data_IF_968074283604
#
_entry.id   IF_968074283604
#
_cell.length_a   1.000
_cell.length_b   1.000
_cell.length_c   1.000
_cell.angle_alpha   90.00
_cell.angle_beta   90.00
_cell.angle_gamma   90.00
#
_symmetry.space_group_name_H-M   'P 1'
#
loop_
_entity.id
_entity.type
_entity.pdbx_description
1 polymer ?
#
# COMPACT_ATOMS: atom_id res chain seq x y z
N UNK A 1 22.37 -19.19 16.01
CA UNK A 1 21.66 -19.76 14.48
C UNK A 1 21.22 -18.31 13.75
N UNK A 2 21.75 -17.40 13.73
CA UNK A 2 21.20 -15.85 13.24
C UNK A 2 19.92 -16.20 11.95
N UNK A 3 18.64 -15.36 12.63
CA UNK A 3 17.72 -15.41 11.63
C UNK A 3 18.29 -14.32 10.59
N UNK A 4 18.01 -15.11 9.86
CA UNK A 4 17.96 -14.25 8.25
C UNK A 4 16.76 -12.89 8.48
N UNK A 5 17.26 -11.82 8.46
CA UNK A 5 16.69 -10.63 8.26
C UNK A 5 15.48 -10.98 7.31
N UNK A 6 14.55 -10.98 6.96
CA UNK A 6 13.67 -11.09 5.73
C UNK A 6 14.06 -9.86 4.94
N UNK A 7 14.34 -10.24 3.42
CA UNK A 7 15.03 -9.65 2.42
C UNK A 7 14.06 -8.24 2.46
N UNK A 8 13.42 -7.50 2.52
CA UNK A 8 13.01 -6.59 2.51
C UNK A 8 13.61 -5.56 2.29
N UNK A 9 13.15 -4.28 1.80
CA UNK A 9 12.96 -2.88 1.59
C UNK A 9 12.66 -1.96 3.00
N UNK A 10 13.76 -1.53 3.23
CA UNK A 10 13.35 -0.37 4.54
C UNK A 10 12.73 1.06 3.58
N UNK A 11 12.08 1.36 4.27
CA UNK A 11 11.45 2.92 3.83
C UNK A 11 11.45 3.79 4.42
N UNK A 12 12.00 4.87 4.61
CA UNK A 12 11.71 6.23 5.62
C UNK A 12 10.88 7.39 4.62
N UNK A 13 9.98 7.86 5.70
CA UNK A 13 9.30 9.11 5.27
C UNK A 13 9.18 9.71 6.12
N UNK A 14 9.56 11.45 5.51
CA UNK A 14 9.53 12.26 6.76
C UNK A 14 9.48 13.60 5.80
N UNK A 15 8.86 14.70 6.45
CA UNK A 15 9.18 16.28 5.44
C UNK A 15 9.96 16.90 6.47
N UNK A 16 10.62 17.26 5.72
CA UNK A 16 12.37 17.92 6.26
C UNK A 16 11.84 19.81 6.56
N UNK A 17 10.91 20.00 6.02
CA UNK A 17 10.81 21.56 5.99
C UNK A 17 11.53 22.53 5.94
N UNK A 18 12.32 22.34 4.71
CA UNK A 18 13.51 22.60 4.00
C UNK A 18 14.41 23.07 4.74
N UNK A 19 14.63 22.25 6.03
CA UNK A 19 15.90 22.43 6.61
C UNK A 19 16.76 21.41 6.43
N UNK A 20 17.99 21.94 5.99
CA UNK A 20 19.04 21.54 5.81
C UNK A 20 19.71 20.23 6.82
N UNK A 21 19.89 20.51 8.00
CA UNK A 21 20.00 19.59 9.42
C UNK A 21 19.06 18.88 9.25
N UNK A 22 17.68 18.97 8.90
CA UNK A 22 17.27 17.08 9.04
C UNK A 22 17.03 16.63 7.92
N UNK A 23 17.79 16.75 6.85
CA UNK A 23 17.97 16.44 5.59
C UNK A 23 19.54 15.59 5.58
N UNK A 24 20.46 16.30 6.64
CA UNK A 24 21.46 15.57 6.68
C UNK A 24 21.35 14.47 7.36
N UNK A 25 20.66 14.47 8.93
CA UNK A 25 20.53 13.93 9.58
C UNK A 25 19.55 12.64 9.28
N UNK A 26 18.63 12.82 8.15
CA UNK A 26 17.52 11.75 7.63
C UNK A 26 18.61 10.81 6.67
N UNK A 27 19.43 11.50 5.93
CA UNK A 27 20.68 10.96 5.18
C UNK A 27 21.86 9.99 5.42
N UNK A 28 21.89 10.27 7.18
CA UNK A 28 22.91 9.63 8.20
C UNK A 28 22.12 8.20 9.01
N UNK A 29 21.02 8.90 9.32
CA UNK A 29 19.45 7.73 9.50
C UNK A 29 19.40 6.28 8.99
N UNK A 30 19.21 7.17 7.55
CA UNK A 30 18.85 6.21 6.38
C UNK A 30 20.30 5.19 6.20
N UNK A 31 21.34 5.35 6.60
CA UNK A 31 22.40 4.78 6.63
C UNK A 31 22.79 3.66 7.93
N UNK A 32 21.88 4.21 8.69
CA UNK A 32 22.13 3.20 10.32
C UNK A 32 20.81 2.54 10.11
N UNK A 33 19.89 2.30 9.26
CA UNK A 33 18.99 1.44 9.21
C UNK A 33 18.77 1.19 7.91
N UNK A 34 19.90 1.06 7.07
CA UNK A 34 19.50 0.12 5.55
C UNK A 34 18.75 0.44 4.64
N UNK A 35 18.00 2.06 5.31
CA UNK A 35 16.99 2.33 4.18
C UNK A 35 17.12 2.80 2.61
N UNK A 36 16.81 1.73 2.26
CA UNK A 36 16.70 1.65 0.61
C UNK A 36 16.80 2.93 -0.36
N UNK A 37 14.86 3.11 0.64
CA UNK A 37 14.25 4.12 0.13
C UNK A 37 13.90 5.37 1.06
N UNK A 38 13.62 6.69 0.74
CA UNK A 38 13.27 7.99 1.38
C UNK A 38 11.95 8.39 0.45
N UNK A 39 11.35 8.65 1.20
CA UNK A 39 10.40 9.71 0.99
C UNK A 39 10.45 10.95 1.62
N UNK A 40 10.76 11.93 0.76
CA UNK A 40 10.66 13.57 0.99
C UNK A 40 9.88 14.34 0.57
N UNK A 41 9.54 15.04 2.02
CA UNK A 41 8.68 16.01 1.22
C UNK A 41 9.54 17.85 1.71
N UNK A 42 9.36 18.29 1.36
CA UNK A 42 10.05 19.68 1.08
C UNK A 42 11.34 19.46 1.71
N UNK A 43 12.00 19.12 1.20
CA UNK A 43 13.37 18.89 0.80
C UNK A 43 13.90 20.39 1.28
N UNK A 44 15.20 20.67 1.47
CA UNK A 44 16.15 21.59 1.10
C UNK A 44 17.16 21.36 -0.15
N UNK A 45 16.94 22.62 -1.04
CA UNK A 45 18.00 22.36 -1.94
C UNK A 45 19.02 20.93 -2.47
N UNK A 46 18.60 20.03 -2.86
CA UNK A 46 19.08 18.85 -3.34
C UNK A 46 20.01 18.80 -4.24
N UNK A 47 21.39 18.28 -4.17
CA UNK A 47 22.36 18.19 -5.45
C UNK A 47 21.74 17.62 -6.48
N UNK A 48 22.06 17.72 -7.85
CA UNK A 48 21.12 16.81 -8.73
C UNK A 48 22.26 15.02 -8.56
N UNK A 49 21.42 14.33 -8.45
CA UNK A 49 22.59 12.47 -8.53
C UNK A 49 21.54 12.03 -8.96
N UNK A 50 22.73 11.01 -9.81
CA UNK A 50 21.48 9.81 -10.22
C UNK A 50 20.79 8.95 -9.29
N UNK A 51 20.89 9.23 -7.47
CA UNK A 51 20.07 8.70 -6.25
C UNK A 51 18.40 9.52 -6.47
N UNK A 52 18.84 10.82 -6.59
CA UNK A 52 17.57 11.43 -6.56
C UNK A 52 16.62 12.01 -7.24
N UNK A 53 15.33 11.49 -7.39
CA UNK A 53 14.26 12.33 -7.95
C UNK A 53 13.09 13.47 -7.54
N UNK A 54 13.28 14.00 -7.97
CA UNK A 54 12.90 15.22 -7.36
C UNK A 54 11.54 15.88 -8.26
N UNK A 55 10.64 16.39 -7.88
CA UNK A 55 9.51 17.13 -8.29
C UNK A 55 9.89 18.63 -9.30
N UNK A 56 9.11 19.46 -9.96
CA UNK A 56 9.63 20.03 -10.66
C UNK A 56 9.94 21.83 -9.75
N UNK A 57 9.20 21.94 -8.93
CA UNK A 57 9.02 22.97 -7.87
C UNK A 57 10.26 22.57 -6.72
N UNK A 58 10.88 21.56 -6.50
CA UNK A 58 11.44 20.89 -5.70
C UNK A 58 11.05 20.51 -4.12
N UNK A 59 9.53 20.62 -4.25
CA UNK A 59 8.49 20.31 -3.06
C UNK A 59 8.24 18.81 -2.88
N UNK A 60 8.93 18.37 -3.70
CA UNK A 60 8.98 16.56 -3.37
C UNK A 60 10.00 15.53 -3.95
N UNK A 61 10.80 15.08 -2.93
CA UNK A 61 11.95 13.60 -3.28
C UNK A 61 11.37 12.95 -3.16
N UNK A 62 12.38 11.59 -3.96
CA UNK A 62 12.66 10.14 -3.58
C UNK A 62 14.03 9.82 -3.84
N UNK A 63 14.59 9.76 -2.50
CA UNK A 63 16.12 8.83 -2.42
C UNK A 63 15.92 7.66 -2.73
N UNK A 64 16.76 6.91 -3.76
CA UNK A 64 16.58 5.39 -3.85
C UNK A 64 18.49 5.00 -3.64
N UNK A 65 18.81 4.19 -2.66
CA UNK A 65 20.38 3.35 -2.48
C UNK A 65 19.93 1.32 -4.18
N UNK A 66 20.66 2.07 -5.03
CA UNK A 66 20.60 0.77 -5.66
C UNK A 66 21.42 -0.59 -4.97
N UNK A 67 22.15 -0.16 -4.72
CA UNK A 67 22.62 -1.40 -3.69
C UNK A 67 22.11 -1.73 -2.40
N UNK A 68 21.40 -1.35 -1.65
CA UNK A 68 20.05 -1.71 -0.75
C UNK A 68 19.22 -2.38 -1.55
N UNK A 69 18.44 -1.60 -2.21
CA UNK A 69 16.94 -2.04 -2.64
C UNK A 69 17.65 -3.41 -3.97
N UNK A 70 18.58 -3.45 -4.42
CA UNK A 70 18.79 -4.32 -5.38
C UNK A 70 17.67 -4.37 -6.48
N UNK A 71 17.14 -3.12 -7.04
CA UNK A 71 16.08 -2.98 -8.10
C UNK A 71 16.24 -1.61 -8.94
N UNK A 72 15.94 -1.62 -10.22
CA UNK A 72 16.41 -0.86 -10.98
C UNK A 72 15.52 0.22 -10.61
N UNK A 73 15.31 1.86 -10.08
CA UNK A 73 14.75 2.79 -10.37
C UNK A 73 14.42 3.57 -11.38
N UNK A 74 13.33 3.86 -11.75
CA UNK A 74 13.44 4.63 -13.14
C UNK A 74 12.26 6.08 -12.37
N UNK A 75 12.85 7.58 -13.17
CA UNK A 75 11.53 8.54 -12.98
C UNK A 75 10.16 7.93 -13.99
N UNK A 76 8.99 8.07 -13.70
CA UNK A 76 7.99 7.82 -14.26
C UNK A 76 7.49 9.16 -14.48
N UNK A 77 7.06 9.80 -13.55
CA UNK A 77 6.46 11.29 -13.94
C UNK A 77 6.60 12.49 -13.23
N UNK A 78 6.43 13.42 -13.03
CA UNK A 78 6.54 14.57 -11.86
C UNK A 78 6.13 15.73 -12.32
N UNK A 79 5.43 16.28 -11.35
CA UNK A 79 5.01 17.82 -11.34
C UNK A 79 5.27 19.03 -10.40
N UNK A 80 4.58 19.86 -10.32
CA UNK A 80 5.04 20.87 -9.11
C UNK A 80 4.82 20.60 -7.70
N UNK A 81 4.38 19.50 -7.68
CA UNK A 81 4.24 19.16 -6.05
C UNK A 81 4.27 17.40 -5.84
N UNK A 82 4.77 16.81 -6.65
CA UNK A 82 4.59 15.17 -6.31
C UNK A 82 6.22 14.91 -7.41
N UNK A 83 6.65 13.49 -7.44
CA UNK A 83 7.54 12.83 -8.09
C UNK A 83 6.99 11.43 -7.85
N UNK A 84 6.73 10.34 -8.70
CA UNK A 84 6.65 9.23 -9.36
C UNK A 84 7.92 8.70 -9.58
N UNK A 85 8.36 7.86 -9.00
CA UNK A 85 9.55 6.95 -9.14
C UNK A 85 9.07 5.14 -9.24
N UNK A 86 9.31 4.46 -10.50
CA UNK A 86 9.12 3.32 -10.52
C UNK A 86 10.53 2.55 -10.09
N UNK A 87 10.31 1.85 -8.98
CA UNK A 87 11.47 0.63 -8.66
C UNK A 87 11.22 -0.82 -8.72
N UNK A 88 11.53 -1.66 -9.59
CA UNK A 88 11.09 -3.10 -10.05
C UNK A 88 9.97 -2.61 -10.04
N UNK A 89 8.95 -4.13 -8.95
CA UNK A 89 7.40 -3.95 -9.33
C UNK A 89 6.73 -2.95 -8.76
N UNK A 90 7.31 -2.04 -7.79
CA UNK A 90 6.90 -0.93 -7.03
C UNK A 90 6.38 0.49 -7.64
N UNK A 91 5.96 1.33 -7.16
CA UNK A 91 5.77 2.42 -7.41
C UNK A 91 5.51 3.35 -6.47
N UNK A 92 6.78 4.12 -6.26
CA UNK A 92 6.75 4.96 -5.07
C UNK A 92 6.47 6.58 -5.17
N UNK A 93 5.34 7.51 -4.63
CA UNK A 93 5.14 8.32 -4.43
C UNK A 93 5.86 9.55 -3.72
N UNK A 94 6.41 10.16 -3.76
CA UNK A 94 6.39 11.54 -2.57
C UNK A 94 5.36 12.94 -3.41
N UNK A 95 4.19 13.06 -2.47
CA UNK A 95 3.53 14.02 -3.10
C UNK A 95 2.88 15.23 -1.71
N UNK A 96 3.45 16.94 -2.00
CA UNK A 96 3.26 17.67 -1.31
C UNK A 96 1.24 18.03 -1.25
N UNK A 97 0.87 18.05 -0.49
CA UNK A 97 -0.89 18.49 -0.61
C UNK A 97 -1.15 19.65 0.08
N UNK A 98 -1.84 20.27 0.04
CA UNK A 98 -2.66 21.60 0.90
C UNK A 98 -3.48 20.95 1.98
N UNK A 99 -3.84 21.87 2.86
CA UNK A 99 -5.11 21.91 3.53
C UNK A 99 -6.38 21.31 3.83
N UNK A 100 -6.52 20.60 2.01
CA UNK A 100 -7.61 19.97 2.29
C UNK A 100 -7.86 18.63 2.10
N UNK A 101 -7.93 18.34 3.19
CA UNK A 101 -7.64 16.40 3.52
C UNK A 101 -8.11 16.06 2.86
N UNK A 102 -9.61 16.50 2.35
CA UNK A 102 -10.64 15.89 1.95
C UNK A 102 -11.10 15.60 0.57
N UNK A 103 -10.14 16.42 -0.12
CA UNK A 103 -9.74 16.02 -1.64
C UNK A 103 -8.76 14.82 -1.55
N UNK A 104 -7.98 15.01 -0.81
CA UNK A 104 -7.06 13.77 -1.03
C UNK A 104 -7.12 12.66 -0.60
N UNK A 105 -8.20 12.71 0.42
CA UNK A 105 -8.65 10.93 0.96
C UNK A 105 -9.87 10.95 -0.25
N UNK A 106 -10.51 11.86 -1.03
CA UNK A 106 -11.18 11.27 -2.42
C UNK A 106 -10.86 10.93 -2.90
N UNK A 107 -9.82 11.61 -3.55
CA UNK A 107 -8.64 10.67 -4.67
C UNK A 107 -7.96 9.43 -4.21
N UNK A 108 -7.55 9.01 -2.80
CA UNK A 108 -7.18 7.76 -2.61
C UNK A 108 -8.59 6.86 -2.79
N UNK A 109 -9.22 7.14 -2.19
CA UNK A 109 -10.47 6.03 -2.25
C UNK A 109 -10.99 5.94 -3.76
N UNK A 110 -10.72 6.74 -4.44
CA UNK A 110 -11.54 6.58 -5.96
C UNK A 110 -10.25 5.45 -6.53
N UNK A 111 -9.07 5.51 -6.19
CA UNK A 111 -8.53 4.93 -6.52
C UNK A 111 -7.94 3.53 -5.74
N UNK A 112 -8.64 3.00 -5.07
CA UNK A 112 -8.65 1.84 -3.85
C UNK A 112 -7.40 2.32 -3.21
N UNK A 113 -7.03 3.34 -2.87
CA UNK A 113 -5.88 3.05 -1.91
C UNK A 113 -5.83 3.29 -0.35
N UNK A 114 -5.15 2.27 -0.01
CA UNK A 114 -5.60 2.18 1.46
C UNK A 114 -4.53 2.84 2.54
N UNK A 115 -5.13 3.39 3.38
CA UNK A 115 -4.33 4.01 4.69
C UNK A 115 -3.37 2.95 5.69
N UNK A 116 -1.91 3.40 5.43
CA UNK A 116 -1.22 2.14 6.57
C UNK A 116 -0.69 2.79 7.38
N UNK A 117 -1.17 4.12 7.64
CA UNK A 117 -0.72 4.65 9.29
C UNK A 117 -1.87 3.43 10.42
N UNK A 118 -0.73 3.23 11.29
CA UNK A 118 -1.55 2.80 12.62
C UNK A 118 -1.05 3.37 14.02
N UNK A 119 -2.29 3.41 14.87
CA UNK A 119 -1.72 4.60 15.85
C UNK A 119 -2.35 5.70 15.63
N UNK A 120 -2.08 6.52 16.51
CA UNK A 120 -2.76 8.01 17.40
C UNK A 120 -1.37 8.79 17.35
N UNK A 121 0.27 7.82 17.28
CA UNK A 121 1.41 8.82 17.44
C UNK A 121 1.61 9.45 16.25
N UNK A 122 1.57 11.23 17.29
CA UNK A 122 1.61 12.77 15.84
C UNK A 122 3.12 12.63 15.40
N UNK A 123 2.70 12.82 13.85
CA UNK A 123 3.57 12.82 13.02
C UNK A 123 4.03 14.45 12.58
N UNK A 124 3.49 15.03 13.20
CA UNK A 124 3.97 16.59 13.40
C UNK A 124 3.94 16.93 14.93
N UNK A 125 4.65 17.58 15.50
CA UNK A 125 4.96 18.01 16.50
C UNK A 125 5.55 19.73 16.55
N UNK A 126 4.53 20.52 17.25
CA UNK A 126 4.98 21.98 16.77
C UNK A 126 4.92 22.79 18.85
N UNK A 127 5.29 24.09 18.76
CA UNK A 127 4.99 24.49 20.48
C UNK A 127 3.41 24.71 20.83
N UNK A 128 2.36 24.73 19.56
CA UNK A 128 1.47 24.98 19.34
C UNK A 128 0.68 23.62 19.63
N UNK A 129 1.34 22.72 19.62
CA UNK A 129 0.10 20.87 19.10
C UNK A 129 0.88 20.21 18.31
N UNK A 130 0.21 18.88 18.41
CA UNK A 130 0.64 18.04 17.78
C UNK A 130 -0.46 17.59 16.75
N UNK A 131 0.15 17.06 15.46
CA UNK A 131 -1.06 16.51 14.29
C UNK A 131 -0.31 15.40 13.92
N UNK A 132 -1.42 14.76 13.28
CA UNK A 132 -1.26 13.63 12.14
C UNK A 132 -1.59 13.97 11.01
N UNK A 133 -0.67 14.12 10.53
CA UNK A 133 -0.54 15.31 8.87
C UNK A 133 0.01 14.30 7.85
N UNK A 134 1.07 13.58 8.50
CA UNK A 134 1.78 12.67 7.13
C UNK A 134 0.90 10.96 6.87
N UNK A 135 0.90 11.15 5.75
CA UNK A 135 -0.19 10.09 5.56
C UNK A 135 0.44 8.73 4.49
N UNK A 136 0.72 7.72 4.81
CA UNK A 136 1.68 6.82 4.05
C UNK A 136 0.01 5.76 3.39
N UNK A 137 0.05 5.97 1.92
CA UNK A 137 -1.07 5.30 1.32
C UNK A 137 -0.36 4.05 0.52
N UNK A 138 -1.23 3.17 0.33
CA UNK A 138 -0.70 1.64 -0.11
C UNK A 138 -1.87 1.42 -1.49
N UNK A 139 -1.10 0.43 -2.11
CA UNK A 139 -2.47 -0.35 -3.02
C UNK A 139 -2.96 -1.55 -2.40
N UNK A 140 -4.01 -2.18 -2.39
CA UNK A 140 -4.55 -3.34 -1.77
C UNK A 140 -3.47 -4.55 -1.65
N UNK A 141 -3.03 -5.05 -3.21
CA UNK A 141 -1.57 -5.84 -3.27
C UNK A 141 -0.43 -5.60 -2.27
N UNK A 142 0.29 -4.58 -2.63
CA UNK A 142 1.17 -3.33 -1.73
C UNK A 142 1.03 -4.32 0.06
N UNK A 143 -0.50 -3.49 0.10
CA UNK A 143 -1.18 -3.33 2.02
C UNK A 143 -0.04 -4.85 2.02
N UNK A 144 -0.18 -6.09 1.83
CA UNK A 144 0.13 -6.95 2.96
C UNK A 144 1.73 -7.33 3.18
N UNK A 145 2.14 -6.41 2.36
CA UNK A 145 3.95 -7.07 1.98
C UNK A 145 4.27 -5.94 2.72
N UNK A 146 3.78 -4.50 3.39
CA UNK A 146 4.16 -3.95 4.34
C UNK A 146 3.75 -4.32 5.80
N UNK A 147 5.05 -4.06 6.34
CA UNK A 147 4.98 -4.01 8.07
C UNK A 147 6.20 -3.28 8.88
N UNK A 148 5.81 -3.34 9.95
CA UNK A 148 6.55 -2.33 11.01
C UNK A 148 6.63 -1.33 10.34
N UNK A 149 5.41 -0.54 10.27
CA UNK A 149 5.13 0.80 10.16
C UNK A 149 5.16 1.43 11.28
N UNK A 150 5.85 2.55 11.79
CA UNK A 150 5.61 3.04 12.99
C UNK A 150 6.31 4.53 12.86
N UNK A 151 6.07 5.37 13.49
CA UNK A 151 6.43 7.11 14.21
C UNK A 151 7.72 6.98 14.98
N UNK A 152 8.61 7.21 14.38
CA UNK A 152 10.45 7.00 15.33
C UNK A 152 10.39 8.52 15.88
N UNK A 153 9.54 8.53 16.90
CA UNK A 153 9.26 9.54 18.18
C UNK A 153 10.67 9.70 18.77
N UNK A 154 11.24 8.30 19.20
CA UNK A 154 12.39 7.98 20.19
C UNK A 154 13.23 9.07 19.62
N UNK A 155 13.59 9.62 18.36
CA UNK A 155 14.91 10.19 17.69
C UNK A 155 14.39 11.49 17.33
N UNK A 156 15.43 12.62 17.54
CA UNK A 156 14.86 14.07 17.36
C UNK A 156 15.74 13.90 15.61
N UNK A 157 14.61 14.95 14.88
CA UNK A 157 14.61 14.48 13.58
C UNK A 157 14.56 16.21 12.65
N UNK A 158 15.16 16.77 13.93
CA UNK A 158 15.47 18.58 13.91
C UNK A 158 14.63 19.18 12.51
N UNK A 159 13.38 18.98 12.37
CA UNK A 159 12.17 18.89 11.95
C UNK A 159 11.06 19.06 12.57
N UNK A 160 9.76 19.82 12.46
CA UNK A 160 8.57 19.51 13.48
C UNK A 160 7.81 18.27 13.04
N UNK A 161 8.18 17.79 11.89
CA UNK A 161 7.84 16.62 11.67
C UNK A 161 8.54 14.95 12.10
N UNK A 162 8.04 14.41 12.65
CA UNK A 162 8.80 13.02 12.80
C UNK A 162 8.29 12.19 11.98
N UNK A 163 9.54 11.26 11.18
CA UNK A 163 9.88 10.06 10.65
C UNK A 163 9.08 9.11 10.90
N UNK A 164 8.17 8.74 9.83
CA UNK A 164 7.85 7.42 9.42
C UNK A 164 8.64 6.36 8.80
N UNK A 165 9.02 5.21 9.15
CA UNK A 165 9.34 3.62 9.18
C UNK A 165 8.50 2.56 8.97
N UNK A 166 8.39 2.21 7.78
CA UNK A 166 8.14 0.73 7.54
C UNK A 166 9.10 -0.15 6.50
N UNK A 167 9.22 -1.43 6.43
CA UNK A 167 9.46 -2.37 5.21
C UNK A 167 8.79 -2.61 4.08
N UNK A 168 8.96 -3.33 3.26
CA UNK A 168 8.22 -3.91 2.02
C UNK A 168 9.06 -5.53 2.38
N UNK A 169 7.88 -6.29 2.64
CA UNK A 169 8.80 -7.64 2.10
C UNK A 169 8.83 -7.86 0.62
N UNK A 170 9.92 -8.78 0.25
CA UNK A 170 9.88 -8.75 -1.27
C UNK A 170 9.45 -10.05 -1.81
N UNK A 171 9.58 -10.92 -0.47
CA UNK A 171 8.68 -12.31 -0.37
C UNK A 171 7.39 -12.46 -0.76
N UNK A 172 6.40 -12.31 -1.75
CA UNK A 172 5.20 -12.02 -0.96
C UNK A 172 4.78 -13.66 -0.59
N UNK A 173 4.20 -13.10 1.31
CA UNK A 173 4.07 -14.04 1.91
C UNK A 173 3.02 -15.13 1.11
N UNK A 174 3.25 -16.53 0.80
CA UNK A 174 2.10 -17.12 0.23
C UNK A 174 0.93 -17.05 1.33
N UNK A 175 -0.11 -15.87 0.80
CA UNK A 175 -1.22 -15.68 2.03
C UNK A 175 -1.41 -17.37 2.04
N UNK A 176 -1.82 -18.13 2.63
CA UNK A 176 -2.50 -19.30 2.64
C UNK A 176 -3.71 -19.26 1.63
N UNK A 177 -3.29 -19.96 1.10
CA UNK A 177 -4.93 -19.53 -0.15
C UNK A 177 -5.94 -19.72 0.64
N UNK A 178 -7.05 -18.42 0.56
CA UNK A 178 -8.09 -18.12 0.97
C UNK A 178 -8.61 -19.50 0.86
N UNK A 179 -8.89 -20.13 1.66
CA UNK A 179 -9.30 -22.25 1.38
C UNK A 179 -10.15 -21.59 2.63
N UNK A 180 -11.60 -21.30 2.04
CA UNK A 180 -12.70 -20.90 3.10
C UNK A 180 -13.71 -19.63 2.78
N UNK A 181 -14.93 -19.49 2.04
CA UNK A 181 -16.12 -18.82 2.26
C UNK A 181 -16.00 -17.83 1.56
N UNK A 182 -14.77 -16.65 1.38
CA UNK A 182 -15.00 -15.73 0.24
C UNK A 182 -14.84 -15.91 -1.28
N UNK A 183 -15.99 -16.93 -1.44
CA UNK A 183 -16.60 -16.58 -3.22
C UNK A 183 -16.40 -15.46 -3.62
N UNK A 184 -15.47 -14.86 -4.79
CA UNK A 184 -15.63 -14.23 -5.58
C UNK A 184 -16.84 -13.69 -6.28
N UNK A 185 -17.60 -12.58 -6.07
CA UNK A 185 -18.62 -12.17 -7.16
C UNK A 185 -17.98 -12.37 -8.97
N UNK A 186 -19.18 -13.15 -9.41
CA UNK A 186 -18.75 -12.53 -10.92
C UNK A 186 -19.37 -11.22 -11.23
N UNK A 187 -18.20 -10.15 -11.60
CA UNK A 187 -18.65 -8.88 -12.22
C UNK A 187 -18.80 -9.14 -13.19
N UNK A 188 -18.62 -10.19 -14.50
CA UNK A 188 -19.20 -9.71 -15.30
C UNK A 188 -20.81 -10.23 -15.57
N UNK A 189 -21.74 -10.54 -14.51
CA UNK A 189 -22.70 -10.24 -14.49
C UNK A 189 -23.79 -9.29 -13.62
N UNK A 190 -22.63 -8.31 -13.20
CA UNK A 190 -23.21 -7.89 -12.06
C UNK A 190 -24.07 -6.43 -12.82
N UNK A 191 -25.35 -6.73 -12.38
CA UNK A 191 -26.59 -5.45 -12.08
C UNK A 191 -26.48 -4.31 -11.47
N UNK A 192 -26.24 -3.31 -12.33
CA UNK A 192 -25.81 -2.14 -11.24
C UNK A 192 -27.50 -1.37 -10.86
N UNK A 193 -28.57 -2.02 -11.29
CA UNK A 193 -30.13 -1.13 -10.83
C UNK A 193 -30.14 -2.02 -9.51
N UNK A 194 -30.54 -3.28 -9.73
CA UNK A 194 -30.47 -4.09 -8.58
C UNK A 194 -29.37 -3.86 -7.21
N UNK A 195 -28.03 -3.65 -7.55
CA UNK A 195 -27.20 -3.25 -6.71
C UNK A 195 -27.76 -1.98 -5.88
N UNK A 196 -27.82 -0.34 -6.39
CA UNK A 196 -28.54 0.95 -6.15
C UNK A 196 -29.84 0.21 -5.90
N UNK A 197 -30.61 -0.08 -6.35
CA UNK A 197 -32.01 -0.52 -5.22
C UNK A 197 -31.77 -1.36 -3.87
N UNK A 198 -30.91 -2.21 -4.33
CA UNK A 198 -30.58 -3.01 -2.32
C UNK A 198 -29.63 -2.04 -1.89
N UNK A 199 -28.95 -0.92 -2.51
CA UNK A 199 -28.31 -0.01 -1.41
C UNK A 199 -29.15 0.72 -1.12
N UNK A 200 -30.01 1.29 -1.60
CA UNK A 200 -31.44 2.19 -1.18
C UNK A 200 -32.52 1.79 -0.02
N UNK A 201 -32.74 0.15 -0.25
CA UNK A 201 -33.48 -0.38 0.55
C UNK A 201 -32.47 -0.24 1.94
N UNK A 202 -31.15 -1.17 1.59
CA UNK A 202 -30.47 -1.24 3.24
C UNK A 202 -30.08 -0.06 3.79
N UNK A 203 -30.00 0.92 3.33
CA UNK A 203 -29.70 2.40 3.91
C UNK A 203 -31.08 3.09 4.68
N UNK A 204 -32.03 2.70 4.23
CA UNK A 204 -33.15 3.02 5.05
C UNK A 204 -33.03 2.73 7.01
N UNK A 205 -32.59 3.61 7.58
CA UNK A 205 -32.65 3.76 8.75
C UNK A 205 -34.55 4.11 9.31
N UNK A 206 -34.48 3.36 9.92
CA UNK A 206 -35.77 3.67 10.94
C UNK A 206 -35.21 4.99 12.10
N UNK A 207 -35.60 6.13 12.29
CA UNK A 207 -35.45 6.82 12.93
C UNK A 207 -35.08 6.14 14.71
N UNK A 208 -33.49 5.87 14.75
CA UNK A 208 -33.24 6.03 15.92
C UNK A 208 -32.00 6.87 16.60
N UNK A 209 -32.27 7.65 17.27
CA UNK A 209 -31.49 8.64 17.71
C UNK A 209 -30.30 7.62 18.82
N UNK A 210 -29.64 6.96 18.60
CA UNK A 210 -28.60 6.49 19.06
C UNK A 210 -27.25 6.80 18.61
N UNK A 211 -26.89 7.05 19.31
CA UNK A 211 -25.28 7.46 19.39
C UNK A 211 -24.37 6.17 19.04
N UNK A 212 -24.37 5.78 17.59
CA UNK A 212 -23.77 4.20 17.14
C UNK A 212 -22.26 4.63 17.44
N UNK A 213 -21.73 3.52 17.99
CA UNK A 213 -20.40 3.72 17.97
C UNK A 213 -19.72 3.10 16.55
N UNK A 214 -18.36 3.79 16.21
CA UNK A 214 -18.66 4.05 14.78
C UNK A 214 -17.73 2.15 14.34
N UNK A 215 -17.73 1.59 15.39
CA UNK A 215 -17.59 -0.01 15.17
C UNK A 215 -18.96 -0.82 14.59
N UNK A 216 -20.03 -0.34 14.97
CA UNK A 216 -21.14 -0.60 14.86
C UNK A 216 -21.36 -0.53 13.41
N UNK A 217 -21.23 0.75 13.19
CA UNK A 217 -21.49 1.59 11.61
C UNK A 217 -21.05 0.98 10.84
N UNK A 218 -19.55 0.43 10.91
CA UNK A 218 -18.49 -0.35 9.80
C UNK A 218 -19.17 -1.59 9.54
N UNK A 219 -19.46 -2.50 10.74
CA UNK A 219 -20.36 -3.38 10.33
C UNK A 219 -21.69 -3.48 9.49
N UNK A 220 -22.21 -2.34 9.61
CA UNK A 220 -23.47 -2.52 9.47
C UNK A 220 -23.24 -1.88 7.58
N UNK A 221 -22.36 -1.22 7.26
CA UNK A 221 -21.67 -0.72 5.76
C UNK A 221 -21.04 -2.21 5.22
N UNK A 222 -20.72 -2.50 6.03
CA UNK A 222 -19.37 -4.24 5.69
C UNK A 222 -21.01 -5.21 5.22
N UNK A 223 -22.10 -5.36 6.08
CA UNK A 223 -23.36 -6.13 6.19
C UNK A 223 -23.88 -5.66 4.65
N UNK A 224 -24.51 -4.41 4.22
CA UNK A 224 -25.14 -3.89 3.74
C UNK A 224 -24.63 -3.92 2.25
N UNK A 225 -22.89 -3.76 2.23
CA UNK A 225 -22.53 -3.95 0.99
C UNK A 225 -22.23 -5.53 0.54
N UNK A 226 -21.82 -6.24 1.19
CA UNK A 226 -22.14 -7.93 1.14
C UNK A 226 -23.48 -8.18 0.32
N UNK A 227 -24.51 -7.61 1.23
CA UNK A 227 -25.80 -8.18 0.55
C UNK A 227 -26.32 -7.17 -0.83
N UNK A 228 -26.20 -6.15 -1.06
CA UNK A 228 -26.07 -5.56 -2.06
C UNK A 228 -24.95 -6.44 -3.29
N UNK A 229 -23.71 -7.16 -3.18
CA UNK A 229 -23.22 -7.57 -3.82
C UNK A 229 -23.78 -8.57 -4.33
N UNK A 230 -24.18 -9.35 -3.24
CA UNK A 230 -24.89 -10.94 -3.88
C UNK A 230 -26.31 -10.74 -4.29
N UNK A 231 -26.88 -9.52 -4.07
CA UNK A 231 -28.12 -9.35 -4.80
C UNK A 231 -27.91 -9.02 -6.11
N UNK A 232 -27.06 -8.65 -6.59
CA UNK A 232 -26.35 -7.90 -7.67
C UNK A 232 -25.09 -8.75 -8.65
N UNK A 233 -24.61 -9.66 -8.08
CA UNK A 233 -23.97 -10.48 -8.71
C UNK A 233 -23.74 -11.83 -8.19
N UNK A 234 -23.77 -12.64 -8.68
CA UNK A 234 -24.05 -14.36 -8.87
C UNK A 234 -22.21 -14.65 -8.03
N UNK A 235 -22.25 -15.25 -7.08
CA UNK A 235 -20.84 -15.53 -6.35
C UNK A 235 -20.12 -16.67 -7.60
N UNK A 236 -18.86 -16.49 -8.10
CA UNK A 236 -18.21 -18.07 -8.93
C UNK A 236 -18.01 -19.13 -8.00
N UNK A 237 -19.00 -19.83 -8.80
CA UNK A 237 -18.64 -21.44 -8.10
C UNK A 237 -17.35 -22.07 -8.21
N UNK A 238 -17.07 -23.07 -8.02
CA UNK A 238 -15.93 -23.49 -8.13
C UNK A 238 -16.21 -24.43 -9.25
N UNK A 239 -14.72 -24.24 -10.04
CA UNK A 239 -15.30 -24.91 -11.29
C UNK A 239 -15.43 -26.61 -10.66
N UNK A 240 -16.43 -26.76 -11.70
CA UNK A 240 -16.89 -28.68 -11.21
C UNK A 240 -15.57 -28.84 -11.70
N UNK A 241 -15.42 -30.24 -11.22
CA UNK A 241 -14.07 -30.77 -11.45
C UNK A 241 -14.54 -31.19 -12.72
N UNK A 242 -13.61 -31.14 -13.63
CA UNK A 242 -13.62 -31.90 -14.92
C UNK A 242 -13.61 -33.24 -14.68
N UNK A 243 -14.63 -33.86 -15.52
CA UNK A 243 -14.11 -35.34 -15.44
C UNK A 243 -13.43 -35.80 -16.09
N UNK A 244 -11.93 -36.56 -14.77
CA UNK A 244 -11.25 -37.19 -15.31
C UNK A 244 -11.15 -38.43 -16.06
N UNK A 245 -10.93 -37.83 -17.35
CA UNK A 245 -11.07 -39.28 -18.25
C UNK A 245 -10.80 -40.35 -17.67
N UNK A 246 -11.29 -41.72 -18.13
CA UNK A 246 -11.16 -42.76 -17.11
C UNK A 246 -9.84 -43.11 -16.97
N UNK A 247 -9.03 -42.86 -17.96
CA UNK A 247 -7.68 -43.62 -18.17
C UNK A 247 -6.15 -42.31 -17.47
N UNK A 248 -6.79 -41.22 -16.75
CA UNK A 248 -6.14 -40.48 -16.09
C UNK A 248 -5.93 -41.07 -14.66
N UNK A 249 -4.54 -40.66 -14.19
CA UNK A 249 -4.07 -41.67 -13.56
C UNK A 249 -2.86 -40.50 -12.56
N UNK A 250 -2.74 -40.84 -11.50
CA UNK A 250 -1.15 -40.11 -10.89
C UNK A 250 0.14 -39.91 -11.45
N UNK A 251 0.34 -41.19 -11.86
CA UNK A 251 1.25 -42.03 -12.40
C UNK A 251 1.77 -41.29 -14.32
N UNK A 252 0.22 -40.58 -14.80
CA UNK A 252 0.68 -39.98 -16.30
C UNK A 252 0.67 -38.59 -15.86
N UNK A 253 0.06 -38.08 -14.48
CA UNK A 253 0.70 -36.86 -14.11
C UNK A 253 1.69 -36.23 -13.96
N UNK A 254 2.34 -37.11 -13.07
CA UNK A 254 3.71 -37.13 -13.03
C UNK A 254 4.74 -37.27 -13.91
N UNK A 255 4.78 -37.71 -15.44
CA UNK A 255 5.03 -37.89 -16.58
C UNK A 255 4.58 -36.85 -17.67
N UNK A 256 3.57 -36.52 -17.42
CA UNK A 256 3.39 -34.88 -18.02
C UNK A 256 3.97 -33.57 -17.47
N UNK A 257 3.92 -33.80 -16.19
CA UNK A 257 4.57 -32.44 -14.97
C UNK A 257 6.28 -32.57 -15.17
N UNK A 258 6.62 -34.19 -15.82
CA UNK A 258 8.14 -33.94 -16.27
C UNK A 258 8.91 -33.61 -17.56
N UNK A 259 7.73 -33.73 -18.57
CA UNK A 259 7.83 -33.37 -19.95
C UNK A 259 7.29 -31.83 -20.39
N UNK A 260 6.72 -31.29 -19.44
CA UNK A 260 6.01 -30.16 -19.44
C UNK A 260 7.26 -29.10 -18.67
N UNK A 261 8.03 -29.83 -17.72
CA UNK A 261 8.94 -29.21 -16.96
C UNK A 261 10.42 -29.11 -17.91
N UNK A 262 10.72 -30.49 -18.67
CA UNK A 262 11.41 -30.62 -19.58
C UNK A 262 11.45 -29.25 -21.08
N UNK A 263 10.68 -29.26 -21.17
CA UNK A 263 9.91 -28.21 -22.12
C UNK A 263 10.41 -26.88 -21.99
N UNK A 264 10.02 -26.75 -21.10
CA UNK A 264 10.27 -25.19 -20.11
C UNK A 264 11.31 -24.71 -19.79
N UNK A 265 12.60 -25.83 -19.73
CA UNK A 265 13.93 -25.80 -18.91
C UNK A 265 14.54 -25.79 -20.51
N UNK A 266 14.24 -26.01 -22.07
CA UNK A 266 14.38 -25.98 -23.46
C UNK A 266 14.05 -24.51 -24.25
N UNK A 267 13.28 -23.59 -23.75
CA UNK A 267 12.85 -22.48 -24.11
C UNK A 267 13.50 -21.61 -23.06
#
# INVERSE_FOLDING_TARGET
MAARLPMGINVLQVNVNRSRRALDLLLHQAKELDAGILIVSEPCNIMPSDKWMISLDGGSAIYFDPNLIKLKCRLLSRGDRFVAAQCGPYLFISAVTNQRGLQVVRWAAERDLRIVNVGDTPTCVRPQGSSIVDLTWSSPDLLPLIGNWQVNEDKEWLSDHVCISFNICKDRPSLPPIRGLNRRWNLRKFDRDFFKATLIWGSRNPETEDEHDLSQSIRDLDRIMEEACDAAASRISPRRPRRCAYWWNESVAILRNACIRARRSWQ
#
